data_IF_262212253608
#
_entry.id   IF_262212253608
#
_cell.length_a   1.000
_cell.length_b   1.000
_cell.length_c   1.000
_cell.angle_alpha   90.00
_cell.angle_beta   90.00
_cell.angle_gamma   90.00
#
_symmetry.space_group_name_H-M   'P 1'
#
loop_
_entity.id
_entity.type
_entity.pdbx_description
1 polymer ?
#
# COMPACT_ATOMS: atom_id res chain seq x y z
N UNK A 1 12.73 9.88 2.28
CA UNK A 1 11.37 10.98 1.98
C UNK A 1 10.57 11.73 2.96
N UNK A 2 10.42 13.37 2.79
CA UNK A 2 9.73 13.39 3.78
C UNK A 2 8.43 13.21 3.69
N UNK A 3 7.71 13.50 4.79
CA UNK A 3 5.98 13.41 4.92
C UNK A 3 5.45 14.71 4.25
N UNK A 4 4.54 14.86 3.51
CA UNK A 4 4.03 15.46 2.74
C UNK A 4 2.85 16.73 3.70
N UNK A 5 2.60 16.10 4.47
CA UNK A 5 1.80 16.73 5.72
C UNK A 5 2.45 17.50 6.98
N UNK A 6 3.35 17.06 7.25
CA UNK A 6 4.25 17.47 8.37
C UNK A 6 5.79 17.97 7.97
N UNK A 7 6.59 18.12 7.02
CA UNK A 7 7.69 17.86 6.41
C UNK A 7 8.72 16.82 7.11
N UNK A 8 8.13 15.85 8.18
CA UNK A 8 9.55 15.48 8.86
C UNK A 8 9.99 13.99 8.29
N UNK A 9 10.62 12.88 8.06
CA UNK A 9 11.44 12.03 7.77
C UNK A 9 10.54 11.07 7.68
N UNK A 10 10.43 9.92 6.76
CA UNK A 10 9.61 9.38 6.80
C UNK A 10 10.31 8.12 6.78
N UNK A 11 9.77 6.66 7.71
CA UNK A 11 10.59 5.64 7.66
C UNK A 11 9.95 4.52 6.34
N UNK A 12 11.05 4.47 5.63
CA UNK A 12 10.93 3.28 4.73
C UNK A 12 10.63 2.08 5.61
N UNK A 13 9.69 1.29 4.99
CA UNK A 13 9.35 -0.22 4.80
C UNK A 13 8.79 -0.87 4.21
N UNK A 14 7.87 -2.00 4.24
CA UNK A 14 6.92 -2.43 3.17
C UNK A 14 5.55 -2.48 4.19
N UNK A 15 4.61 -2.75 3.19
CA UNK A 15 3.57 -3.53 3.27
C UNK A 15 3.14 -4.75 2.82
N UNK A 16 2.81 -5.99 3.50
CA UNK A 16 3.10 -7.27 3.33
C UNK A 16 1.30 -7.69 3.59
N UNK A 17 1.66 -8.86 2.84
CA UNK A 17 0.09 -9.84 2.78
C UNK A 17 0.05 -11.18 2.33
N UNK A 18 -0.23 -11.95 2.89
CA UNK A 18 -0.47 -13.13 2.63
C UNK A 18 -1.32 -13.51 0.85
N UNK A 19 -1.84 -12.07 0.36
CA UNK A 19 -2.72 -11.83 -0.59
C UNK A 19 -2.15 -10.92 -1.32
N UNK A 20 -2.05 -10.61 -2.56
CA UNK A 20 -2.01 -9.61 -3.25
C UNK A 20 -2.47 -8.22 -2.91
N UNK A 21 -2.00 -7.32 -2.41
CA UNK A 21 -1.98 -6.12 -1.82
C UNK A 21 -2.86 -5.22 -2.80
N UNK A 22 -4.03 -4.70 -2.69
CA UNK A 22 -4.94 -4.00 -4.08
C UNK A 22 -5.22 -2.87 -3.20
N UNK A 23 -5.44 -1.18 -3.62
CA UNK A 23 -6.09 -0.49 -3.42
C UNK A 23 -7.37 -0.28 -4.45
N UNK A 24 -8.37 0.03 -3.73
CA UNK A 24 -9.66 -0.14 -4.49
C UNK A 24 -10.74 0.75 -3.14
N UNK A 25 -11.64 1.28 -3.77
CA UNK A 25 -12.90 2.52 -3.94
C UNK A 25 -14.04 2.28 -2.76
N UNK A 26 -14.34 1.02 -3.14
CA UNK A 26 -15.06 0.82 -2.29
C UNK A 26 -15.40 -0.03 -1.25
N UNK A 27 -15.99 -0.29 -0.28
CA UNK A 27 -16.26 -0.24 1.20
C UNK A 27 -16.21 -2.30 1.60
N UNK A 28 -15.16 -2.33 2.18
CA UNK A 28 -14.97 -3.65 1.80
C UNK A 28 -15.56 -4.56 3.09
N UNK A 29 -16.89 -4.68 2.79
CA UNK A 29 -17.48 -6.00 4.27
C UNK A 29 -17.55 -7.61 3.58
N UNK A 30 -16.75 -7.60 2.50
CA UNK A 30 -17.13 -9.47 2.36
C UNK A 30 -15.32 -9.98 1.97
N UNK A 31 -15.08 -11.06 2.71
CA UNK A 31 -14.50 -11.68 2.76
C UNK A 31 -13.67 -12.42 1.50
N UNK A 32 -14.76 -12.11 0.04
CA UNK A 32 -14.53 -12.82 -1.35
C UNK A 32 -14.66 -11.60 -2.12
N UNK A 33 -13.72 -10.81 -2.13
CA UNK A 33 -13.88 -9.67 -3.33
C UNK A 33 -13.46 -10.20 -4.83
N UNK A 34 -13.93 -9.96 -5.62
CA UNK A 34 -13.50 -10.17 -7.21
C UNK A 34 -13.29 -8.95 -7.39
N UNK A 35 -11.82 -9.19 -8.26
CA UNK A 35 -10.79 -8.22 -8.37
C UNK A 35 -11.77 -7.07 -9.42
N UNK A 36 -12.03 -5.83 -9.62
CA UNK A 36 -12.44 -4.67 -10.28
C UNK A 36 -11.81 -4.40 -11.31
N UNK A 37 -12.47 -3.79 -12.58
CA UNK A 37 -11.00 -2.88 -13.36
C UNK A 37 -10.34 -1.97 -13.13
N UNK A 38 -11.06 -1.17 -12.13
CA UNK A 38 -10.56 0.35 -11.46
C UNK A 38 -9.65 -0.14 -10.19
N UNK A 39 -9.51 -1.86 -9.75
CA UNK A 39 -8.19 -1.65 -8.80
C UNK A 39 -6.77 -1.67 -9.28
N UNK A 40 -6.71 -0.77 -8.57
CA UNK A 40 -5.29 -0.56 -8.62
C UNK A 40 -4.49 -1.77 -7.63
N UNK A 41 -3.86 -2.38 -8.35
CA UNK A 41 -2.74 -3.65 -8.12
C UNK A 41 -1.54 -3.31 -7.55
N UNK A 42 -1.90 -2.92 -6.22
CA UNK A 42 -0.38 -2.79 -5.39
C UNK A 42 0.76 -3.67 -5.08
N UNK A 43 0.74 -5.20 -5.53
CA UNK A 43 1.54 -6.18 -5.60
C UNK A 43 1.18 -6.85 -5.72
N UNK A 44 1.57 -8.18 -6.83
CA UNK A 44 1.80 -9.71 -7.01
C UNK A 44 2.22 -10.55 -6.34
N UNK A 45 1.51 -11.82 -6.14
CA UNK A 45 2.35 -12.51 -5.42
C UNK A 45 3.06 -13.37 -6.25
N UNK A 46 3.74 -13.09 -7.71
CA UNK A 46 4.22 -13.85 -8.26
C UNK A 46 5.59 -14.21 -8.05
N UNK A 47 5.84 -15.22 -7.14
CA UNK A 47 7.84 -16.02 -6.31
C UNK A 47 7.62 -15.17 -5.11
N UNK A 48 6.88 -14.75 -4.35
CA UNK A 48 7.17 -14.60 -2.71
C UNK A 48 5.79 -13.79 -2.19
N UNK A 49 6.06 -13.55 -0.94
CA UNK A 49 5.16 -12.91 0.04
C UNK A 49 4.87 -11.70 -0.47
N UNK A 50 3.74 -11.67 -0.80
CA UNK A 50 3.50 -10.09 -1.64
C UNK A 50 3.54 -9.11 -0.82
N UNK A 51 4.54 -8.07 -1.34
CA UNK A 51 5.01 -7.13 -0.88
C UNK A 51 5.12 -5.53 -1.88
N UNK A 52 4.81 -4.68 -0.85
CA UNK A 52 4.70 -2.76 -1.87
C UNK A 52 5.64 -1.91 -0.65
N UNK A 53 6.66 -1.19 -1.30
CA UNK A 53 7.10 -0.37 -0.36
C UNK A 53 6.63 0.66 -0.32
N UNK A 54 6.62 0.87 1.32
CA UNK A 54 5.62 2.30 1.89
C UNK A 54 6.59 2.93 2.86
N UNK A 55 6.41 4.10 3.00
CA UNK A 55 6.84 4.56 4.15
C UNK A 55 5.56 5.45 5.49
N UNK A 56 6.50 5.26 6.21
CA UNK A 56 5.02 5.15 7.55
C UNK A 56 5.92 6.96 8.38
N UNK A 57 4.94 7.88 8.63
CA UNK A 57 5.24 9.14 9.23
C UNK A 57 4.95 8.58 10.92
N UNK A 58 6.16 8.61 11.59
CA UNK A 58 5.86 8.48 12.86
C UNK A 58 5.11 9.70 13.57
N UNK A 59 5.02 10.70 13.43
CA UNK A 59 4.21 12.18 13.91
C UNK A 59 3.08 11.63 13.40
N UNK A 60 2.63 11.77 12.06
CA UNK A 60 1.19 12.09 11.37
C UNK A 60 0.37 10.38 11.53
N UNK A 61 1.34 9.50 11.54
CA UNK A 61 0.76 8.27 11.79
C UNK A 61 -0.47 7.73 10.21
N UNK A 62 0.40 8.29 9.40
CA UNK A 62 0.25 8.04 7.88
C UNK A 62 1.46 6.87 7.33
N UNK A 63 0.64 6.17 6.18
CA UNK A 63 1.45 5.49 5.35
C UNK A 63 1.26 6.11 4.09
N UNK A 64 2.54 6.05 3.28
CA UNK A 64 2.11 6.69 1.77
C UNK A 64 2.81 5.56 1.03
N UNK A 65 2.30 5.26 -0.16
CA UNK A 65 2.81 4.78 -1.16
C UNK A 65 3.14 5.32 -2.19
N UNK A 66 4.17 5.15 -2.98
CA UNK A 66 4.43 5.76 -4.09
C UNK A 66 4.29 4.57 -5.31
N UNK A 67 2.66 5.03 -6.06
CA UNK A 67 2.66 3.86 -7.01
C UNK A 67 3.01 3.85 -8.56
N UNK A 68 3.62 5.09 -8.65
CA UNK A 68 4.33 5.50 -10.14
C UNK A 68 5.90 4.83 -10.30
N UNK A 69 6.41 5.04 -9.24
CA UNK A 69 7.52 4.69 -9.29
C UNK A 69 7.86 3.43 -8.65
N UNK A 70 7.50 2.23 -9.43
CA UNK A 70 7.77 0.66 -8.62
C UNK A 70 9.14 -0.20 -9.20
#
# INVERSE_FOLDING_TARGET
MKCPYCGEEMIRGYLMSSRNITFAVDNVTKVFRIKKSDDLELSKGSGGIPHCEAYRCSSCKKILIDYANR
#
